data_IF_727242330504
#
_entry.id   IF_727242330504
#
_cell.length_a   1.000
_cell.length_b   1.000
_cell.length_c   1.000
_cell.angle_alpha   90.00
_cell.angle_beta   90.00
_cell.angle_gamma   90.00
#
_symmetry.space_group_name_H-M   'P 1'
#
loop_
_entity.id
_entity.type
_entity.pdbx_description
1 polymer ?
#
# COMPACT_ATOMS: atom_id res chain seq x y z
N UNK A 1 -14.55 8.87 9.25
CA UNK A 1 -12.99 8.84 7.91
C UNK A 1 -13.67 8.24 6.78
N UNK A 2 -13.33 8.79 5.32
CA UNK A 2 -13.61 8.12 4.59
C UNK A 2 -12.78 7.19 4.24
N UNK A 3 -13.64 5.91 4.04
CA UNK A 3 -12.75 4.51 3.96
C UNK A 3 -12.70 4.71 2.27
N UNK A 4 -11.25 5.31 1.60
CA UNK A 4 -10.95 5.72 -0.03
C UNK A 4 -10.50 4.37 -0.25
N UNK A 5 -11.37 3.47 -0.77
CA UNK A 5 -10.06 2.75 -1.49
C UNK A 5 -9.09 3.29 -2.41
N UNK A 6 -7.99 3.05 -2.01
CA UNK A 6 -6.65 3.73 -2.99
C UNK A 6 -6.28 3.00 -3.76
N UNK A 7 -5.16 3.50 -4.88
CA UNK A 7 -4.70 2.60 -5.94
C UNK A 7 -3.29 2.37 -5.10
N UNK A 8 -2.84 1.31 -6.20
CA UNK A 8 -1.19 1.11 -5.53
C UNK A 8 -0.22 2.46 -5.92
N UNK A 9 -0.82 3.25 -6.63
CA UNK A 9 -0.22 4.49 -7.19
C UNK A 9 -0.36 5.64 -6.12
N UNK A 10 -1.25 5.94 -5.89
CA UNK A 10 -1.40 6.80 -4.39
C UNK A 10 -0.70 6.25 -3.02
N UNK A 11 -0.40 4.93 -3.10
CA UNK A 11 0.00 4.17 -1.38
C UNK A 11 1.80 4.73 -2.10
N UNK A 12 1.89 4.57 -3.21
CA UNK A 12 3.37 4.98 -3.47
C UNK A 12 3.43 6.93 -3.12
N UNK A 13 2.93 7.13 -4.05
CA UNK A 13 2.85 8.76 -3.91
C UNK A 13 2.56 9.45 -2.38
N UNK A 14 1.78 8.68 -1.35
CA UNK A 14 1.86 8.98 -0.01
C UNK A 14 2.97 8.68 0.74
N UNK A 15 3.80 7.53 0.20
CA UNK A 15 4.91 6.97 1.44
C UNK A 15 6.21 7.94 0.22
N UNK A 16 6.13 8.52 -0.28
CA UNK A 16 6.87 9.25 -1.25
C UNK A 16 8.32 8.68 -1.77
N UNK A 17 7.64 7.07 -2.18
CA UNK A 17 8.54 6.05 -2.68
C UNK A 17 7.60 5.71 -4.56
N UNK A 18 8.57 5.32 -5.09
CA UNK A 18 8.55 5.11 -6.43
C UNK A 18 7.47 3.81 -6.26
N UNK A 19 6.70 3.49 -7.26
CA UNK A 19 5.79 2.13 -6.86
C UNK A 19 6.15 0.92 -7.22
N UNK A 20 7.45 0.71 -7.75
CA UNK A 20 8.52 0.05 -7.82
C UNK A 20 9.03 -0.19 -6.30
N UNK A 21 9.82 0.59 -6.28
CA UNK A 21 10.05 1.08 -4.26
C UNK A 21 8.71 -0.25 -3.36
N UNK A 22 7.87 0.20 -3.65
CA UNK A 22 6.42 -0.16 -3.06
C UNK A 22 6.35 -1.52 -3.25
N UNK A 23 6.67 -1.86 -4.39
CA UNK A 23 6.22 -2.93 -4.94
C UNK A 23 7.41 -4.14 -4.36
N UNK A 24 8.58 -3.79 -4.07
CA UNK A 24 9.63 -4.04 -3.50
C UNK A 24 9.34 -4.46 -2.05
N UNK A 25 9.11 -3.26 -1.23
CA UNK A 25 8.68 -3.51 -0.27
C UNK A 25 7.48 -4.56 0.40
N UNK A 26 6.45 -4.68 -0.50
CA UNK A 26 5.46 -5.57 -0.03
C UNK A 26 5.98 -7.13 -0.60
N UNK A 27 6.80 -7.48 -1.43
CA UNK A 27 7.03 -8.53 -1.76
C UNK A 27 7.70 -9.00 -0.14
N UNK A 28 8.72 -7.85 0.14
CA UNK A 28 9.52 -8.47 1.29
C UNK A 28 8.76 -8.55 2.85
N UNK A 29 7.66 -7.95 2.49
CA UNK A 29 6.67 -8.12 3.55
C UNK A 29 5.85 -9.28 3.48
N UNK A 30 5.84 -10.20 2.16
CA UNK A 30 4.94 -10.70 1.64
C UNK A 30 3.21 -10.56 1.50
N UNK A 31 3.35 -9.40 1.63
CA UNK A 31 1.47 -8.58 1.68
C UNK A 31 1.11 -8.93 0.12
N UNK A 32 0.41 -9.88 -0.26
CA UNK A 32 -0.66 -9.55 -1.56
C UNK A 32 -1.04 -8.47 -1.60
N UNK A 33 -1.15 -7.45 -2.56
CA UNK A 33 -2.56 -6.50 -2.80
C UNK A 33 -3.15 -7.38 -4.11
N UNK A 34 -4.25 -7.12 -3.97
CA UNK A 34 -5.55 -7.38 -5.13
C UNK A 34 -5.58 -6.74 -6.25
N UNK A 35 -5.97 -7.13 -7.52
CA UNK A 35 -5.61 -6.11 -8.63
C UNK A 35 -6.88 -5.63 -8.60
N UNK A 36 -6.17 -4.14 -8.70
CA UNK A 36 -7.29 -3.09 -8.87
C UNK A 36 -6.97 -2.00 -7.46
N UNK A 37 -8.31 -1.89 -6.79
CA UNK A 37 -8.28 -0.96 -5.57
C UNK A 37 -7.84 -1.60 -4.31
N UNK A 38 -7.14 -1.26 -3.58
CA UNK A 38 -6.73 -1.70 -2.14
C UNK A 38 -7.53 -1.26 -1.28
N UNK A 39 -8.28 -2.05 -0.77
CA UNK A 39 -9.29 -1.70 0.49
C UNK A 39 -8.68 -1.21 1.77
N UNK A 40 -9.81 -0.34 2.32
CA UNK A 40 -9.12 0.45 3.33
C UNK A 40 -8.52 -0.12 4.78
N UNK A 41 -9.04 -1.26 4.80
CA UNK A 41 -7.95 -2.70 5.78
C UNK A 41 -7.14 -2.87 5.83
N UNK A 42 -6.92 -3.11 4.36
CA UNK A 42 -5.32 -3.59 4.29
C UNK A 42 -4.81 -2.49 3.76
N UNK A 43 -4.85 -1.11 3.27
CA UNK A 43 -4.22 -0.12 3.55
C UNK A 43 -3.79 0.51 4.27
N UNK A 44 -4.53 0.13 5.96
CA UNK A 44 -4.06 0.47 7.26
C UNK A 44 -3.03 -0.93 7.60
N UNK A 45 -2.91 -1.63 7.31
CA UNK A 45 -2.21 -2.78 7.57
C UNK A 45 -0.51 -2.45 6.64
N UNK A 46 -0.95 -2.29 5.48
CA UNK A 46 0.55 -2.17 4.81
C UNK A 46 1.08 -0.70 5.07
N UNK A 47 0.32 0.92 5.80
CA UNK A 47 0.98 1.15 6.76
C UNK A 47 1.46 1.42 7.65
N UNK A 48 0.86 0.63 8.26
CA UNK A 48 1.13 -0.02 9.69
C UNK A 48 2.83 -0.90 9.43
N UNK A 49 2.64 -1.72 8.65
CA UNK A 49 4.37 -2.51 8.56
C UNK A 49 4.67 -1.78 7.65
N UNK A 50 5.18 -0.94 7.01
CA UNK A 50 5.73 -0.19 6.29
C UNK A 50 6.36 1.03 7.27
N UNK A 51 5.36 1.25 8.34
CA UNK A 51 6.08 2.64 8.92
C UNK A 51 7.08 2.26 9.96
N UNK A 52 7.37 1.12 10.57
CA UNK A 52 7.50 0.12 11.52
C UNK A 52 8.38 -0.40 11.18
#
# INVERSE_FOLDING_TARGET
MKEQFKTRQQLADELGVSPKTLYRKLKVLQIEIPRGLIPPKLYAEILERICN
#
